data_IF_780246529637
#
_entry.id   IF_780246529637
#
_cell.length_a   1.000
_cell.length_b   1.000
_cell.length_c   1.000
_cell.angle_alpha   90.00
_cell.angle_beta   90.00
_cell.angle_gamma   90.00
#
_symmetry.space_group_name_H-M   'P 1'
#
loop_
_entity.id
_entity.type
_entity.pdbx_description
1 polymer ?
#
# COMPACT_ATOMS: atom_id res chain seq x y z
N UNK A 1 19.79 6.23 -18.88
CA UNK A 1 19.78 6.61 -18.00
C UNK A 1 18.14 5.27 -17.72
N UNK A 2 18.54 3.54 -17.54
CA UNK A 2 17.73 2.38 -16.97
C UNK A 2 17.02 2.68 -15.87
N UNK A 3 15.44 2.62 -15.61
CA UNK A 3 14.79 2.91 -14.68
C UNK A 3 15.11 1.24 -13.99
N UNK A 4 14.49 1.37 -12.83
CA UNK A 4 14.10 -0.02 -12.41
C UNK A 4 13.02 -0.74 -11.93
N UNK A 5 12.31 -1.37 -12.11
CA UNK A 5 11.21 -1.81 -11.44
C UNK A 5 11.34 -2.35 -10.05
N UNK A 6 10.63 -1.57 -9.23
CA UNK A 6 10.91 -2.22 -7.53
C UNK A 6 9.67 -3.25 -7.39
N UNK A 7 9.74 -3.88 -6.20
CA UNK A 7 8.55 -4.59 -5.64
C UNK A 7 9.44 -4.70 -3.90
N UNK A 8 8.67 -4.39 -3.33
CA UNK A 8 9.21 -4.12 -1.88
C UNK A 8 7.53 -4.90 -0.96
N UNK A 9 7.57 -5.81 0.10
CA UNK A 9 7.15 -6.11 0.83
C UNK A 9 7.03 -5.50 2.07
N UNK A 10 6.19 -4.40 3.26
CA UNK A 10 6.48 -4.05 3.72
C UNK A 10 5.55 -3.96 5.09
N UNK A 11 5.34 -4.16 6.35
CA UNK A 11 4.08 -3.87 7.06
C UNK A 11 4.50 -2.03 7.94
N UNK A 12 5.45 -1.35 7.52
CA UNK A 12 5.37 -0.29 7.54
C UNK A 12 4.75 1.01 6.62
N UNK A 13 3.46 1.39 6.65
CA UNK A 13 2.99 2.49 5.82
C UNK A 13 3.87 3.95 5.65
N UNK A 14 4.78 4.29 6.23
CA UNK A 14 5.68 5.33 5.87
C UNK A 14 6.73 4.92 4.59
N UNK A 15 7.15 3.69 4.52
CA UNK A 15 8.15 2.70 3.63
C UNK A 15 6.83 2.53 2.12
N UNK A 16 6.03 2.18 2.35
CA UNK A 16 4.71 2.23 1.68
C UNK A 16 4.05 3.57 1.04
N UNK A 17 4.26 4.37 1.56
CA UNK A 17 4.06 5.52 1.04
C UNK A 17 4.96 6.35 -0.21
N UNK A 18 5.95 5.66 0.03
CA UNK A 18 7.04 6.25 -1.75
C UNK A 18 6.76 4.98 -2.62
N UNK A 19 5.83 4.54 -2.52
CA UNK A 19 5.55 3.17 -3.93
C UNK A 19 4.40 3.94 -4.78
N UNK A 20 4.70 3.92 -5.85
CA UNK A 20 3.34 4.44 -7.23
C UNK A 20 2.02 3.83 -6.64
N UNK A 21 1.93 2.57 -5.94
CA UNK A 21 1.13 1.59 -6.12
C UNK A 21 1.33 0.60 -4.50
N UNK A 22 0.34 0.86 -3.70
CA UNK A 22 -0.31 -0.20 -2.68
C UNK A 22 -1.19 -2.08 -3.10
N UNK A 23 -0.52 -2.90 -3.23
CA UNK A 23 -0.96 -3.67 -2.94
C UNK A 23 -0.87 -4.95 -1.54
N UNK A 24 -2.58 -4.96 -1.13
CA UNK A 24 -2.96 -5.76 -0.37
C UNK A 24 -3.26 -7.12 -0.23
N UNK A 25 -2.61 -7.86 0.17
CA UNK A 25 -2.68 -9.59 0.61
C UNK A 25 -3.09 -9.95 1.50
N UNK A 26 -4.64 -10.71 1.33
CA UNK A 26 -5.24 -11.32 2.53
C UNK A 26 -5.87 -12.72 2.21
N UNK A 27 -5.18 -14.13 3.28
CA UNK A 27 -5.72 -15.23 3.00
C UNK A 27 -5.40 -15.89 1.52
N UNK A 28 -4.66 -15.77 1.12
CA UNK A 28 -3.25 -15.97 -0.20
C UNK A 28 -4.34 -15.39 -1.45
N UNK A 29 -4.95 -14.18 -1.44
CA UNK A 29 -5.37 -13.56 -2.37
C UNK A 29 -5.55 -12.12 -2.17
N UNK A 30 -5.41 -11.54 -3.96
CA UNK A 30 -5.44 -10.08 -3.68
C UNK A 30 -6.62 -9.38 -3.48
N UNK A 31 -6.50 -8.96 -1.81
CA UNK A 31 -7.64 -7.95 -1.19
C UNK A 31 -7.99 -6.78 -1.65
N UNK A 32 -6.75 -5.67 -2.04
CA UNK A 32 -6.60 -4.84 -2.29
C UNK A 32 -5.69 -4.37 -3.01
N UNK A 33 -5.98 -3.08 -4.26
CA UNK A 33 -4.91 -2.80 -5.17
C UNK A 33 -5.27 -1.17 -5.36
N UNK A 34 -4.63 -0.19 -5.40
CA UNK A 34 -4.49 0.92 -4.96
C UNK A 34 -3.70 2.11 -5.55
N UNK A 35 -3.91 2.96 -6.65
CA UNK A 35 -2.65 4.27 -6.43
C UNK A 35 -1.93 4.99 -5.33
N UNK A 36 -0.99 5.02 -5.08
CA UNK A 36 -0.67 6.76 -3.80
C UNK A 36 -0.53 7.81 -4.38
N UNK A 37 -1.38 8.60 -4.02
CA UNK A 37 -1.42 9.91 -4.42
C UNK A 37 -0.74 10.98 -3.60
N UNK A 38 -0.07 12.07 -4.35
CA UNK A 38 0.74 12.93 -3.59
C UNK A 38 2.20 12.67 -3.65
N UNK A 39 2.72 13.56 -3.08
CA UNK A 39 4.35 13.87 -2.90
C UNK A 39 4.63 12.45 -2.35
N UNK A 40 5.85 11.11 -3.22
CA UNK A 40 6.32 10.62 -2.25
C UNK A 40 6.69 10.29 -0.81
N UNK A 41 6.44 9.80 -0.10
CA UNK A 41 6.82 9.45 1.45
C UNK A 41 5.88 10.28 2.47
N UNK A 42 4.68 10.64 1.64
CA UNK A 42 4.31 12.10 2.46
C UNK A 42 3.14 11.18 3.46
N UNK A 43 3.35 11.74 4.76
CA UNK A 43 2.52 11.61 6.07
C UNK A 43 1.27 10.99 6.40
N UNK A 44 0.64 12.29 5.49
CA UNK A 44 -1.03 11.83 5.61
C UNK A 44 -1.50 10.91 4.70
N UNK A 45 -0.65 10.35 3.60
CA UNK A 45 -0.68 9.35 2.40
C UNK A 45 -0.27 8.02 3.36
N UNK A 46 1.11 8.28 4.20
CA UNK A 46 1.38 6.93 4.66
C UNK A 46 0.27 6.57 6.14
N UNK A 47 -0.57 7.61 6.57
CA UNK A 47 -1.87 7.40 7.51
C UNK A 47 -2.94 6.68 6.84
N UNK A 48 -3.46 7.25 5.60
CA UNK A 48 -4.11 6.59 4.81
C UNK A 48 -4.21 5.05 4.58
N UNK A 49 -2.82 4.85 4.03
CA UNK A 49 -2.40 3.50 3.44
C UNK A 49 -2.40 2.75 4.92
N UNK A 50 -2.28 3.13 6.05
CA UNK A 50 -2.55 2.67 7.60
C UNK A 50 -4.20 2.00 8.04
N UNK A 51 -5.32 3.32 7.56
CA UNK A 51 -5.96 3.01 7.50
C UNK A 51 -6.59 1.96 6.50
N UNK A 52 -6.40 1.42 5.55
CA UNK A 52 -6.72 0.60 4.34
C UNK A 52 -6.17 -0.35 4.87
N UNK A 53 -5.16 -0.59 4.95
CA UNK A 53 -4.44 -1.97 5.26
C UNK A 53 -4.78 -2.32 6.62
N UNK A 54 -5.60 -1.72 8.16
CA UNK A 54 -6.06 -2.17 8.99
C UNK A 54 -7.72 -2.40 8.57
N UNK A 55 -8.05 -1.68 7.49
CA UNK A 55 -9.74 -1.64 7.17
C UNK A 55 -10.13 -2.38 6.45
N UNK A 56 -9.91 -4.36 6.96
CA UNK A 56 -10.83 -5.04 6.55
C UNK A 56 -10.66 -6.62 7.10
N UNK A 57 -10.35 -7.00 7.90
CA UNK A 57 -10.38 -8.07 8.49
C UNK A 57 -11.87 -8.86 8.46
N UNK A 58 -12.96 -8.43 7.74
CA UNK A 58 -14.39 -8.79 7.73
C UNK A 58 -15.22 -8.31 6.77
N UNK A 59 -15.27 -8.46 5.72
CA UNK A 59 -16.31 -9.15 4.78
C UNK A 59 -16.33 -9.69 3.78
N UNK A 60 -16.48 -11.08 3.91
CA UNK A 60 -16.69 -12.29 3.31
C UNK A 60 -18.41 -12.14 2.69
N UNK A 61 -18.97 -11.39 1.80
CA UNK A 61 -20.07 -11.81 1.41
C UNK A 61 -20.39 -13.16 0.28
#
# INVERSE_FOLDING_TARGET
>A
MAGVTTLMVTHDPAAAAWADEVVVLRDGRLHERFGVPGRPGDGDTATGIARRVAGRAGAVR
#
